data_IF_454670835037
#
_entry.id   IF_454670835037
#
_cell.length_a   1.000
_cell.length_b   1.000
_cell.length_c   1.000
_cell.angle_alpha   90.00
_cell.angle_beta   90.00
_cell.angle_gamma   90.00
#
_symmetry.space_group_name_H-M   'P 1'
#
loop_
_entity.id
_entity.type
_entity.pdbx_description
1 polymer ?
#
# COMPACT_ATOMS: atom_id res chain seq x y z
N UNK A 1 6.43 -15.93 9.39
CA UNK A 1 5.55 -17.35 9.74
C UNK A 1 4.49 -16.67 11.20
N UNK A 2 5.55 -16.53 12.23
CA UNK A 2 5.50 -16.12 13.35
C UNK A 2 4.55 -15.16 13.49
N UNK A 3 5.12 -13.71 12.28
CA UNK A 3 4.71 -12.16 12.92
C UNK A 3 3.08 -12.04 12.11
N UNK A 4 2.73 -12.80 10.92
CA UNK A 4 1.98 -13.16 9.93
C UNK A 4 0.48 -12.96 10.83
N UNK A 5 1.26 -14.27 12.03
CA UNK A 5 -0.27 -14.78 12.52
C UNK A 5 -0.46 -13.88 13.81
N UNK A 6 1.00 -13.06 14.35
CA UNK A 6 0.44 -12.12 15.50
C UNK A 6 -0.42 -10.98 14.70
N UNK A 7 -0.25 -10.01 13.81
CA UNK A 7 -0.91 -9.61 12.97
C UNK A 7 -1.94 -9.73 12.58
N UNK A 8 -2.30 -11.18 12.07
CA UNK A 8 -3.45 -11.68 11.93
C UNK A 8 -4.71 -11.29 13.30
N UNK A 9 -3.55 -12.04 14.48
CA UNK A 9 -4.70 -11.83 15.59
C UNK A 9 -4.41 -10.25 16.39
N UNK A 10 -4.37 -9.64 15.92
CA UNK A 10 -4.22 -8.17 15.85
C UNK A 10 -5.66 -7.35 15.59
N UNK A 11 -6.10 -8.01 14.07
CA UNK A 11 -7.10 -7.83 13.50
C UNK A 11 -8.56 -8.42 14.25
N UNK A 12 -8.13 -9.77 14.59
CA UNK A 12 -9.10 -10.28 15.01
C UNK A 12 -9.77 -9.56 16.57
N UNK A 13 -8.10 -9.80 17.16
CA UNK A 13 -8.96 -8.68 18.44
C UNK A 13 -9.58 -7.55 18.46
N UNK A 14 -9.11 -6.47 17.58
CA UNK A 14 -9.59 -5.16 17.42
C UNK A 14 -11.70 -5.53 16.10
N UNK A 15 -11.70 -6.70 15.71
CA UNK A 15 -12.79 -6.81 15.42
C UNK A 15 -13.93 -7.07 16.52
N UNK A 16 -13.45 -8.41 17.16
CA UNK A 16 -14.06 -8.43 18.38
C UNK A 16 -14.31 -7.05 19.25
N UNK A 17 -13.18 -6.39 19.60
CA UNK A 17 -13.44 -4.86 20.53
C UNK A 17 -14.79 -4.13 19.74
N UNK A 18 -14.40 -4.22 18.09
CA UNK A 18 -15.70 -3.20 17.54
C UNK A 18 -16.26 -3.86 17.68
N UNK A 19 -16.97 -4.94 17.35
CA UNK A 19 -18.57 -5.97 17.52
C UNK A 19 -18.65 -5.57 19.03
N UNK A 20 -18.25 -5.28 20.19
CA UNK A 20 -18.62 -5.18 21.12
C UNK A 20 -18.88 -3.64 21.09
N UNK A 21 -18.60 -2.81 20.43
CA UNK A 21 -19.04 -1.17 20.43
C UNK A 21 -19.72 -0.86 19.52
N UNK A 22 -19.87 -1.18 18.69
CA UNK A 22 -20.25 -0.62 17.47
C UNK A 22 -22.23 -0.53 17.49
N UNK A 23 -22.50 -0.57 18.52
CA UNK A 23 -24.09 -0.48 18.61
C UNK A 23 -24.14 1.10 19.47
N UNK A 24 -22.95 2.22 19.25
CA UNK A 24 -22.66 3.49 19.49
C UNK A 24 -22.63 4.15 18.84
N UNK A 25 -22.37 3.92 17.48
CA UNK A 25 -22.56 5.24 16.24
C UNK A 25 -23.50 4.58 15.29
N UNK A 26 -24.31 4.92 15.29
CA UNK A 26 -25.29 4.96 14.65
C UNK A 26 -25.78 6.26 13.06
N UNK A 27 -24.69 6.56 12.81
CA UNK A 27 -24.58 7.99 12.25
C UNK A 27 -24.04 7.37 10.32
N UNK A 28 -24.67 8.66 10.02
CA UNK A 28 -24.15 7.99 8.41
C UNK A 28 -22.84 8.23 7.79
N UNK A 29 -22.27 7.37 8.22
CA UNK A 29 -21.13 7.06 7.47
C UNK A 29 -21.32 6.21 5.93
N UNK A 30 -21.00 7.39 5.05
CA UNK A 30 -21.11 7.28 3.53
C UNK A 30 -20.08 6.25 3.08
N UNK A 31 -19.93 5.51 2.75
CA UNK A 31 -18.49 4.48 2.44
C UNK A 31 -17.30 5.17 2.02
N UNK A 32 -16.09 4.87 3.04
CA UNK A 32 -15.09 6.52 2.41
C UNK A 32 -13.91 5.74 1.88
N UNK A 33 -13.23 6.57 1.44
CA UNK A 33 -12.04 5.75 0.97
C UNK A 33 -10.67 5.91 1.43
N UNK A 34 -9.80 5.22 1.94
CA UNK A 34 -8.48 5.43 2.68
C UNK A 34 -7.46 4.68 1.80
N UNK A 35 -6.24 6.04 1.16
CA UNK A 35 -5.22 5.33 1.07
C UNK A 35 -4.41 5.18 2.18
N UNK A 36 -3.31 3.92 2.30
CA UNK A 36 -2.43 3.41 2.98
C UNK A 36 -1.05 3.38 2.31
N UNK A 37 -0.04 4.80 2.00
CA UNK A 37 1.23 4.65 1.41
C UNK A 37 2.11 4.12 2.60
N UNK A 38 2.38 3.17 2.06
CA UNK A 38 4.07 2.57 2.68
C UNK A 38 3.36 1.87 3.81
N UNK A 39 2.52 0.65 3.38
CA UNK A 39 1.31 0.04 4.30
C UNK A 39 1.99 -1.05 5.31
N UNK A 40 4.05 -1.15 5.08
CA UNK A 40 4.07 -2.25 5.83
C UNK A 40 3.54 -3.66 6.21
N UNK A 41 2.91 -3.84 7.43
CA UNK A 41 2.26 -5.10 7.69
C UNK A 41 0.92 -5.12 7.67
N UNK A 42 0.48 -3.80 6.68
CA UNK A 42 -0.72 -3.23 6.77
C UNK A 42 -1.89 -2.78 8.04
N UNK A 43 -1.09 -3.09 9.35
CA UNK A 43 -2.27 -2.40 10.66
C UNK A 43 -3.07 -1.10 10.39
N UNK A 44 -2.57 0.06 9.91
CA UNK A 44 -2.99 1.37 9.55
C UNK A 44 -4.39 0.69 8.57
N UNK A 45 -3.81 0.14 7.46
CA UNK A 45 -5.13 -0.23 6.92
C UNK A 45 -6.54 -0.95 7.32
N UNK A 46 -5.78 -2.36 7.90
CA UNK A 46 -6.66 -2.79 9.02
C UNK A 46 -7.60 -2.05 9.70
N UNK A 47 -7.22 -1.33 10.77
CA UNK A 47 -7.83 -0.51 11.41
C UNK A 47 -9.20 1.15 10.79
N UNK A 48 -8.62 0.98 9.39
CA UNK A 48 -9.33 2.19 8.19
C UNK A 48 -10.64 1.32 8.23
N UNK A 49 -10.18 -0.29 7.67
CA UNK A 49 -11.21 -0.96 7.36
C UNK A 49 -12.47 -1.27 8.39
N UNK A 50 -12.17 -0.99 9.39
CA UNK A 50 -12.99 -1.23 10.15
C UNK A 50 -14.40 -0.58 10.58
N UNK A 51 -14.41 1.01 10.90
CA UNK A 51 -15.26 1.75 10.52
C UNK A 51 -15.91 2.00 8.86
N UNK A 52 -15.98 0.57 8.44
CA UNK A 52 -16.44 0.43 6.68
C UNK A 52 -16.13 1.66 5.81
N UNK A 53 -14.44 1.53 5.79
CA UNK A 53 -13.90 2.14 5.24
C UNK A 53 -13.46 1.33 3.63
N UNK A 54 -13.57 1.25 2.25
CA UNK A 54 -12.53 0.75 1.77
C UNK A 54 -11.06 1.57 1.58
N UNK A 55 -10.59 0.73 1.61
CA UNK A 55 -8.96 1.06 1.80
C UNK A 55 -8.31 0.16 0.87
N UNK A 56 -7.07 1.15 0.20
CA UNK A 56 -6.19 0.91 -0.74
C UNK A 56 -4.39 0.91 0.10
N UNK A 57 -3.82 0.05 -0.18
CA UNK A 57 -2.84 -0.39 0.71
C UNK A 57 -1.58 -0.29 -0.64
N UNK A 58 -0.42 0.60 -0.40
CA UNK A 58 0.86 0.82 -1.31
C UNK A 58 1.80 0.04 -0.15
N UNK A 59 2.54 -0.93 -0.84
CA UNK A 59 3.95 -1.89 -0.69
C UNK A 59 4.62 -2.13 -1.62
N UNK A 60 6.14 -1.68 -1.19
CA UNK A 60 7.01 -2.35 -2.39
C UNK A 60 7.77 -3.55 -1.86
N UNK A 61 8.11 -3.89 -0.56
CA UNK A 61 8.21 -4.91 -0.23
C UNK A 61 7.48 -6.36 -0.09
N UNK A 62 8.30 -7.41 -0.80
CA UNK A 62 7.64 -8.78 -1.07
C UNK A 62 7.02 -9.39 0.23
N UNK A 63 7.92 -8.96 1.57
CA UNK A 63 7.71 -9.65 2.37
C UNK A 63 6.85 -9.53 3.36
N UNK A 64 6.35 -7.91 3.24
CA UNK A 64 5.15 -7.34 3.62
C UNK A 64 3.80 -7.35 2.74
N UNK A 65 4.05 -8.26 1.52
CA UNK A 65 3.14 -8.58 0.88
C UNK A 65 2.21 -9.97 1.15
N UNK A 66 3.10 -10.72 1.42
CA UNK A 66 2.67 -12.02 2.03
C UNK A 66 2.11 -11.98 3.31
N UNK A 67 2.73 -10.99 4.13
CA UNK A 67 1.72 -10.69 5.25
C UNK A 67 0.46 -10.52 5.67
N UNK A 68 0.61 -9.06 4.37
CA UNK A 68 -1.13 -8.41 3.81
C UNK A 68 -2.04 -9.48 3.50
N UNK A 69 -1.63 -9.96 2.75
CA UNK A 69 -2.30 -11.40 1.80
C UNK A 69 -2.87 -12.02 2.50
N UNK A 70 -2.01 -12.51 3.66
CA UNK A 70 -2.48 -13.97 4.57
C UNK A 70 -3.53 -12.99 5.67
N UNK A 71 -3.23 -11.83 5.85
CA UNK A 71 -4.07 -10.98 6.95
C UNK A 71 -5.72 -10.94 5.97
N UNK A 72 -5.57 -10.70 4.95
CA UNK A 72 -6.59 -10.16 3.93
C UNK A 72 -7.56 -11.50 3.71
N UNK A 73 -6.54 -12.46 3.77
CA UNK A 73 -7.37 -14.03 3.92
C UNK A 73 -7.80 -14.19 4.78
N UNK A 74 -7.42 -14.39 5.83
CA UNK A 74 -7.99 -14.83 7.28
C UNK A 74 -9.16 -13.67 7.67
N UNK A 75 -8.98 -13.13 7.47
CA UNK A 75 -10.44 -12.07 8.15
C UNK A 75 -11.19 -11.83 6.76
N UNK A 76 -12.23 -12.67 6.59
CA UNK A 76 -13.08 -12.57 5.77
C UNK A 76 -13.97 -11.40 4.99
N UNK A 77 -14.83 -10.18 5.88
CA UNK A 77 -14.76 -9.45 6.45
C UNK A 77 -14.23 -8.02 6.24
N UNK A 78 -13.34 -7.59 6.75
CA UNK A 78 -12.23 -6.89 6.56
C UNK A 78 -11.67 -7.21 5.60
N UNK A 79 -11.44 -7.72 4.77
CA UNK A 79 -10.05 -8.20 4.14
C UNK A 79 -11.02 -8.12 2.55
N UNK A 80 -12.24 -8.23 2.24
CA UNK A 80 -13.19 -7.71 1.50
C UNK A 80 -13.20 -6.16 1.18
N UNK A 81 -12.67 -5.54 2.46
CA UNK A 81 -12.21 -3.67 1.55
C UNK A 81 -11.36 -3.28 1.67
N UNK A 82 -10.28 -4.47 1.78
CA UNK A 82 -8.37 -3.80 1.23
C UNK A 82 -8.07 -4.51 0.57
N UNK A 83 -7.51 -3.69 -0.29
CA UNK A 83 -6.86 -4.09 -1.33
C UNK A 83 -5.79 -3.73 -1.52
N UNK A 84 -4.96 -4.61 -1.64
CA UNK A 84 -3.09 -4.53 -2.10
C UNK A 84 -2.61 -3.89 -2.91
N UNK A 85 -1.92 -3.71 -3.19
CA UNK A 85 -0.94 -2.73 -4.48
C UNK A 85 0.37 -3.03 -4.35
N UNK A 86 1.03 -3.59 -5.18
CA UNK A 86 2.20 -4.57 -4.55
C UNK A 86 3.54 -3.41 -5.47
N UNK A 87 3.33 -1.92 -5.24
CA UNK A 87 3.70 -0.87 -5.90
C UNK A 87 4.11 0.59 -4.79
N UNK A 88 4.83 1.22 -5.08
CA UNK A 88 5.22 2.01 -4.44
C UNK A 88 4.16 3.60 -5.59
N UNK A 89 4.16 4.50 -4.47
CA UNK A 89 3.59 5.89 -5.16
C UNK A 89 4.72 7.01 -5.16
N UNK A 90 4.53 7.82 -6.02
CA UNK A 90 5.86 8.92 -6.30
C UNK A 90 4.97 10.06 -7.39
N UNK A 91 5.80 11.03 -7.42
CA UNK A 91 5.47 12.08 -8.40
C UNK A 91 5.70 11.85 -9.48
N UNK A 92 5.95 10.09 -10.46
CA UNK A 92 6.08 10.01 -11.65
C UNK A 92 5.55 8.65 -11.99
N UNK A 93 5.30 8.08 -12.81
CA UNK A 93 5.65 6.76 -13.02
C UNK A 93 6.95 6.40 -13.53
N UNK A 94 7.19 5.12 -12.84
CA UNK A 94 8.34 4.30 -13.46
C UNK A 94 8.98 3.24 -12.63
N UNK A 95 9.95 2.70 -13.24
CA UNK A 95 10.49 1.29 -12.69
C UNK A 95 11.84 2.30 -11.19
N UNK A 96 11.73 1.96 -10.00
CA UNK A 96 13.01 2.48 -9.36
C UNK A 96 13.55 1.17 -8.46
N UNK A 97 14.75 1.26 -8.46
CA UNK A 97 15.86 0.61 -7.49
C UNK A 97 15.81 1.06 -6.13
N UNK A 98 15.42 -0.35 -5.09
CA UNK A 98 15.51 -0.05 -3.83
C UNK A 98 16.81 -0.89 -3.33
N UNK A 99 17.51 0.73 -2.66
CA UNK A 99 18.81 0.71 -2.64
C UNK A 99 18.87 0.24 -0.98
N UNK A 100 19.50 -1.00 -0.71
CA UNK A 100 19.66 -1.70 0.62
C UNK A 100 20.49 -0.50 1.71
N UNK A 101 19.89 -0.23 2.77
CA UNK A 101 20.45 0.12 3.66
C UNK A 101 19.82 0.16 5.01
N UNK A 102 20.87 0.60 5.89
CA UNK A 102 19.91 -0.03 7.64
C UNK A 102 18.91 0.82 7.65
N UNK A 103 18.16 0.35 8.17
CA UNK A 103 16.89 1.20 8.36
C UNK A 103 15.82 2.08 7.61
N UNK A 104 16.20 2.50 6.51
CA UNK A 104 15.72 3.12 5.48
C UNK A 104 15.33 2.27 3.96
N UNK A 105 14.23 2.66 3.55
CA UNK A 105 14.18 1.77 1.63
C UNK A 105 14.30 3.13 1.15
N UNK A 106 15.27 3.49 0.97
CA UNK A 106 15.52 4.52 -0.29
C UNK A 106 15.11 3.81 -1.76
N UNK A 107 14.58 4.88 -2.52
CA UNK A 107 14.07 5.02 -3.96
C UNK A 107 15.03 5.28 -5.22
N UNK A 108 16.01 4.76 -6.24
CA UNK A 108 16.51 5.48 -6.99
C UNK A 108 15.62 5.41 -8.71
N UNK A 109 15.55 6.28 -9.14
CA UNK A 109 14.49 6.44 -10.25
C UNK A 109 15.60 5.46 -11.51
N UNK A 110 15.06 4.61 -12.03
CA UNK A 110 16.12 3.75 -13.00
C UNK A 110 15.59 4.45 -14.53
N UNK A 111 16.38 5.00 -14.95
CA UNK A 111 16.01 5.26 -16.35
C UNK A 111 15.54 4.37 -17.81
N UNK A 112 14.62 4.26 -18.02
CA UNK A 112 14.25 3.81 -19.38
C UNK A 112 15.34 2.96 -20.01
N UNK A 113 16.12 3.39 -20.45
CA UNK A 113 16.90 2.22 -21.05
C UNK A 113 17.42 1.20 -20.50
N UNK A 114 17.87 1.45 -19.30
CA UNK A 114 18.10 -0.15 -18.02
C UNK A 114 17.17 -0.43 -17.75
N UNK A 115 15.87 -0.30 -17.98
CA UNK A 115 14.65 -1.23 -17.25
C UNK A 115 14.62 -2.20 -18.68
N UNK A 116 14.50 -1.49 -19.94
CA UNK A 116 14.63 -2.58 -21.18
C UNK A 116 15.49 -3.21 -21.39
N UNK A 117 16.96 -3.28 -21.10
CA UNK A 117 18.07 -4.25 -21.14
C UNK A 117 17.63 -4.78 -19.71
N UNK A 118 17.23 -4.96 -18.88
CA UNK A 118 17.20 -5.53 -17.53
C UNK A 118 15.86 -6.43 -16.90
N UNK A 119 14.89 -5.98 -17.89
CA UNK A 119 13.61 -6.45 -17.30
C UNK A 119 12.55 -6.72 -18.43
N UNK A 120 12.81 -6.09 -19.28
CA UNK A 120 11.98 -5.90 -20.78
C UNK A 120 12.49 -7.14 -21.53
N UNK A 121 12.78 -8.26 -21.39
CA UNK A 121 13.01 -9.51 -22.24
C UNK A 121 11.43 -9.43 -22.87
N UNK A 122 10.27 -9.46 -22.53
CA UNK A 122 9.17 -9.54 -22.40
C UNK A 122 8.39 -8.44 -22.51
N UNK A 123 7.31 -7.65 -22.97
CA UNK A 123 6.91 -6.64 -22.67
C UNK A 123 5.23 -6.44 -21.96
N UNK A 124 4.88 -8.55 -21.78
CA UNK A 124 4.11 -8.30 -20.52
C UNK A 124 4.21 -8.72 -19.65
N UNK A 125 5.82 -8.85 -19.46
CA UNK A 125 6.04 -9.63 -17.87
C UNK A 125 6.30 -8.53 -16.80
N UNK A 126 5.60 -7.74 -15.31
CA UNK A 126 6.13 -7.31 -14.34
C UNK A 126 7.46 -7.18 -14.35
N UNK A 127 8.51 -6.69 -14.12
CA UNK A 127 9.37 -6.40 -13.48
C UNK A 127 10.04 -7.24 -12.21
N UNK A 128 10.87 -8.27 -12.74
CA UNK A 128 10.86 -9.17 -11.58
C UNK A 128 11.57 -8.61 -10.69
N UNK A 129 11.37 -8.96 -9.35
CA UNK A 129 11.68 -8.07 -7.61
C UNK A 129 12.91 -8.23 -7.74
N UNK A 130 13.93 -8.91 -8.44
CA UNK A 130 15.25 -8.95 -8.68
C UNK A 130 16.29 -8.62 -10.29
N UNK A 131 16.59 -7.60 -10.33
CA UNK A 131 17.41 -7.39 -11.88
C UNK A 131 18.50 -8.17 -12.19
N UNK A 132 19.48 -8.44 -13.00
CA UNK A 132 20.41 -9.32 -13.19
C UNK A 132 21.52 -8.91 -13.18
N UNK A 133 21.59 -7.60 -11.91
CA UNK A 133 22.53 -6.65 -11.37
C UNK A 133 22.34 -7.41 -9.77
N UNK A 134 21.35 -8.00 -9.47
CA UNK A 134 21.15 -8.43 -7.65
C UNK A 134 20.86 -7.12 -7.05
N UNK A 135 19.58 -5.99 -7.40
CA UNK A 135 19.34 -5.36 -6.43
C UNK A 135 17.71 -5.51 -6.69
N UNK A 136 16.57 -4.95 -5.79
CA UNK A 136 15.66 -5.40 -6.00
C UNK A 136 14.96 -3.78 -6.95
N UNK A 137 13.89 -4.19 -7.41
CA UNK A 137 13.10 -2.93 -8.42
C UNK A 137 11.73 -2.88 -7.67
N UNK A 138 11.01 -2.07 -7.95
CA UNK A 138 9.61 -1.84 -7.50
C UNK A 138 9.12 -0.89 -8.67
N UNK A 139 7.87 -1.13 -9.47
CA UNK A 139 7.26 -0.01 -10.06
C UNK A 139 6.62 1.07 -8.80
N UNK A 140 6.57 2.14 -9.38
CA UNK A 140 6.00 3.65 -8.85
C UNK A 140 5.11 4.31 -9.61
N UNK A 141 3.88 4.82 -9.12
CA UNK A 141 3.09 5.39 -9.63
C UNK A 141 2.76 6.53 -9.06
N UNK A 142 2.24 7.78 -9.56
CA UNK A 142 1.08 9.07 -8.82
C UNK A 142 0.07 8.50 -8.31
N UNK A 143 -0.33 8.68 -6.93
CA UNK A 143 -1.49 8.37 -6.42
C UNK A 143 -2.80 8.87 -7.16
N UNK A 144 -2.49 9.62 -7.30
CA UNK A 144 -3.81 10.04 -8.52
C UNK A 144 -4.08 9.32 -9.38
N UNK A 145 -3.21 8.51 -10.06
CA UNK A 145 -3.83 7.21 -10.93
C UNK A 145 -4.58 5.97 -9.96
N UNK A 146 -4.94 6.03 -8.95
CA UNK A 146 -5.61 5.06 -7.80
C UNK A 146 -7.30 5.95 -7.59
N UNK A 147 -7.32 7.25 -7.94
CA UNK A 147 -8.20 8.28 -7.18
C UNK A 147 -9.66 8.34 -8.10
N UNK A 148 -10.42 7.11 -7.94
CA UNK A 148 -11.86 6.97 -8.21
C UNK A 148 -12.56 7.64 -8.02
N UNK A 149 -13.00 8.41 -6.79
CA UNK A 149 -13.54 8.39 -5.76
C UNK A 149 -12.90 9.74 -5.35
N UNK A 150 -13.84 10.26 -4.04
CA UNK A 150 -13.62 11.19 -2.66
C UNK A 150 -12.72 10.53 -1.94
N UNK A 151 -11.89 10.74 -1.71
CA UNK A 151 -10.83 9.95 -0.73
C UNK A 151 -10.75 11.10 1.04
N UNK A 152 -11.36 10.19 1.83
CA UNK A 152 -11.54 10.70 2.87
C UNK A 152 -10.35 10.33 3.82
N UNK A 153 -9.21 9.73 3.87
CA UNK A 153 -7.77 9.80 4.39
C UNK A 153 -7.17 9.07 4.04
N UNK A 154 -5.75 10.30 3.74
CA UNK A 154 -4.57 9.21 3.05
C UNK A 154 -3.13 9.48 4.36
N UNK A 155 -2.87 7.82 4.49
CA UNK A 155 -1.40 8.00 5.44
C UNK A 155 -0.27 7.63 4.61
N UNK A 156 0.74 8.51 4.64
CA UNK A 156 1.96 8.16 4.30
C UNK A 156 2.92 8.18 5.05
N UNK A 157 3.29 6.99 5.30
CA UNK A 157 4.94 6.44 5.48
C UNK A 157 5.84 5.93 4.85
N UNK A 158 6.38 6.87 4.43
CA UNK A 158 7.37 5.89 2.89
C UNK A 158 9.10 6.13 3.31
N UNK A 159 9.63 6.48 4.48
CA UNK A 159 10.50 6.38 4.60
C UNK A 159 11.74 7.27 3.84
N UNK A 160 11.04 8.67 3.67
CA UNK A 160 11.89 9.62 2.80
C UNK A 160 11.46 10.18 1.71
N UNK A 161 10.43 9.36 0.68
CA UNK A 161 9.96 9.51 -0.02
C UNK A 161 8.73 10.48 -0.20
N UNK A 162 7.88 10.91 0.78
CA UNK A 162 6.84 11.74 1.12
C UNK A 162 6.35 13.17 0.37
N UNK A 163 7.59 13.34 0.38
CA UNK A 163 7.32 14.86 -1.04
C UNK A 163 6.70 14.68 -2.44
N UNK A 164 7.56 13.16 -2.96
CA UNK A 164 7.09 12.49 -4.25
C UNK A 164 5.74 11.87 -4.09
N UNK A 165 5.37 11.57 -3.04
CA UNK A 165 4.38 11.08 -3.00
C UNK A 165 2.81 12.17 -2.89
N UNK A 166 3.39 13.14 -2.35
CA UNK A 166 2.47 14.54 -2.55
C UNK A 166 2.31 15.42 -3.47
N UNK A 167 3.52 15.10 -4.07
CA UNK A 167 3.39 15.64 -5.59
C UNK A 167 2.45 14.91 -6.64
N UNK A 168 2.48 13.44 -6.23
CA UNK A 168 1.58 12.12 -7.28
C UNK A 168 0.85 12.28 -6.63
N UNK A 169 -0.22 13.23 -5.79
CA UNK A 169 -1.03 13.06 -4.75
C UNK A 169 -2.45 14.15 -5.21
N UNK A 170 -1.88 15.52 -5.94
CA UNK A 170 -2.80 16.67 -6.74
C UNK A 170 -4.23 16.17 -6.66
N UNK A 171 -4.67 15.01 -7.27
CA UNK A 171 -6.16 15.70 -7.09
C UNK A 171 -6.60 14.88 -6.21
N UNK A 172 -5.66 13.79 -5.69
CA UNK A 172 -6.52 12.79 -4.47
C UNK A 172 -6.73 14.32 -2.91
N UNK A 173 -5.96 15.05 -2.90
CA UNK A 173 -5.76 15.89 -1.87
C UNK A 173 -6.73 16.95 -2.60
N UNK A 174 -7.02 17.24 -3.93
CA UNK A 174 -8.30 18.20 -4.32
C UNK A 174 -9.54 17.80 -3.96
N UNK A 175 -9.89 16.52 -4.31
CA UNK A 175 -11.40 16.43 -3.96
C UNK A 175 -11.18 15.47 -2.47
N UNK A 176 -10.38 15.66 -1.00
CA UNK A 176 -10.26 15.50 0.06
C UNK A 176 -11.76 15.68 0.54
N UNK A 177 -11.93 14.51 1.62
CA UNK A 177 -13.40 14.66 2.37
C UNK A 177 -14.52 14.02 3.01
#
# INVERSE_FOLDING_TARGET
>A
MSDSVNFGLIGRYLTEYELAHANAVQGTITSSLMMDIGGNHGTYAFYGATPNQSVHIFEILPAYWAVIKETIRINENLGKKVTLHQCGIGDKRGVWKVLPQEGLTRLDFLPDAMVKEHFYSNPNELPSVVSKHNFPVVSVYPLDDFVFRKVSLIKIDVEGFEIRVLKGADRAIAVFG
#
